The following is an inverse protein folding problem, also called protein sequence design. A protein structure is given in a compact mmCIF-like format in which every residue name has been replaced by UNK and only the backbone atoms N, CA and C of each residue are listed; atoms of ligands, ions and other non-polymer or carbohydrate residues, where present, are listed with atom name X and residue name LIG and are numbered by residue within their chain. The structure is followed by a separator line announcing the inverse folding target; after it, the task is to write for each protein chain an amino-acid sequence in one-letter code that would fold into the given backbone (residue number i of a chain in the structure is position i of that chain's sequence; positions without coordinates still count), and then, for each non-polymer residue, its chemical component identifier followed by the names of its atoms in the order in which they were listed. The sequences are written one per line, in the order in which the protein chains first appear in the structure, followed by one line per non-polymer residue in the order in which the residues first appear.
data_IF_611918464415
#
_entry.id   IF_611918464415
#
_cell.length_a   1.000
_cell.length_b   1.000
_cell.length_c   1.000
_cell.angle_alpha   90.00
_cell.angle_beta   90.00
_cell.angle_gamma   90.00
#
_symmetry.space_group_name_H-M   'P 1'
#
loop_
_entity.id
_entity.type
_entity.pdbx_description
1 polymer ?
#
# COMPACT_ATOMS: atom_id res chain seq x y z
N UNK A 1 9.99 -2.70 13.46
CA UNK A 1 8.56 -3.39 13.64
C UNK A 1 8.88 -4.69 13.41
N UNK A 2 8.66 -5.68 14.58
CA UNK A 2 8.23 -6.98 14.66
C UNK A 2 7.20 -7.65 14.29
N UNK A 3 6.94 -8.79 13.81
CA UNK A 3 5.61 -9.36 14.37
C UNK A 3 4.60 -8.89 15.45
N UNK A 4 5.14 -8.54 16.64
CA UNK A 4 4.21 -8.40 17.57
C UNK A 4 3.39 -7.38 18.17
N UNK A 5 4.35 -6.23 17.05
CA UNK A 5 4.04 -5.00 17.07
C UNK A 5 3.22 -4.70 16.45
N UNK A 6 1.82 -3.75 16.57
CA UNK A 6 0.92 -3.00 16.53
C UNK A 6 0.76 -1.98 15.14
N UNK A 7 -0.17 -2.02 14.15
CA UNK A 7 -0.32 -1.01 13.61
C UNK A 7 -1.78 -0.31 13.51
N UNK A 8 -2.40 0.44 13.65
CA UNK A 8 -3.61 1.41 13.45
C UNK A 8 -4.36 1.91 11.84
N UNK A 9 -5.31 1.81 11.78
CA UNK A 9 -5.56 2.78 10.51
C UNK A 9 -6.24 4.24 10.53
N UNK A 10 -5.99 5.10 10.03
CA UNK A 10 -6.52 6.26 9.90
C UNK A 10 -7.90 6.27 9.93
N UNK A 11 -8.86 6.24 10.55
CA UNK A 11 -10.46 6.61 10.86
C UNK A 11 -10.94 7.39 9.53
N UNK A 12 -12.09 7.25 9.47
CA UNK A 12 -12.91 8.43 8.15
C UNK A 12 -12.17 8.20 6.96
N UNK A 13 -12.03 7.56 6.87
CA UNK A 13 -11.37 7.75 5.20
C UNK A 13 -12.34 7.20 4.14
N UNK A 14 -12.75 7.57 2.96
CA UNK A 14 -13.41 6.77 1.92
C UNK A 14 -12.03 6.97 0.76
N UNK A 15 -11.81 5.13 0.88
CA UNK A 15 -11.03 4.40 0.10
C UNK A 15 -11.99 4.16 -1.29
N UNK A 16 -11.97 4.68 -2.56
CA UNK A 16 -12.32 4.26 -3.73
C UNK A 16 -11.60 3.31 -4.22
N UNK A 17 -11.94 1.94 -4.48
CA UNK A 17 -10.89 1.17 -5.03
C UNK A 17 -11.02 1.46 -6.53
N UNK A 18 -9.92 1.07 -7.10
CA UNK A 18 -10.09 1.61 -9.37
C UNK A 18 -9.21 0.35 -9.38
N UNK A 19 -9.66 -0.88 -9.27
CA UNK A 19 -9.27 -2.03 -9.59
C UNK A 19 -8.45 -1.47 -11.29
N UNK A 20 -9.17 -1.08 -12.40
CA UNK A 20 -8.40 -1.02 -13.24
C UNK A 20 -7.10 0.05 -13.27
N UNK A 21 -7.24 1.28 -13.16
CA UNK A 21 -5.94 1.51 -12.33
C UNK A 21 -5.08 0.62 -11.54
N UNK A 22 -5.48 0.14 -10.24
CA UNK A 22 -4.33 -0.90 -9.45
C UNK A 22 -3.52 -1.71 -10.76
N UNK A 23 -4.52 -2.44 -11.11
CA UNK A 23 -3.77 -3.41 -12.23
C UNK A 23 -3.18 -3.01 -13.26
N UNK A 24 -3.33 -1.88 -14.21
CA UNK A 24 -2.61 -1.22 -15.58
C UNK A 24 -2.11 0.07 -14.72
N UNK A 25 -1.44 0.56 -13.70
CA UNK A 25 -0.42 1.67 -13.51
C UNK A 25 0.24 1.13 -12.69
N UNK A 26 -0.35 0.26 -11.01
CA UNK A 26 0.44 0.66 -10.18
C UNK A 26 1.09 -0.98 -10.48
N UNK A 27 0.24 -2.12 -10.97
CA UNK A 27 1.01 -3.67 -10.27
C UNK A 27 2.42 -3.60 -11.17
N UNK A 28 2.74 -2.43 -12.16
CA UNK A 28 3.91 -3.20 -12.26
C UNK A 28 4.90 -2.25 -11.88
N UNK A 29 4.75 -1.10 -11.35
CA UNK A 29 5.62 -0.84 -10.30
C UNK A 29 6.13 -1.39 -8.75
N UNK A 30 4.59 -1.73 -8.13
CA UNK A 30 4.75 -2.53 -6.82
C UNK A 30 4.62 -3.51 -6.85
N UNK A 31 4.74 -4.23 -8.05
CA UNK A 31 4.80 -5.93 -8.16
C UNK A 31 3.63 -6.43 -7.22
N UNK A 32 3.60 -7.93 -7.20
CA UNK A 32 2.60 -8.53 -6.16
C UNK A 32 2.80 -8.76 -5.29
N UNK A 33 3.47 -8.23 -4.41
CA UNK A 33 3.43 -7.99 -2.85
C UNK A 33 3.11 -6.67 -1.97
N UNK A 34 3.29 -5.65 -2.99
CA UNK A 34 2.86 -4.38 -2.97
C UNK A 34 1.67 -4.45 -3.16
N UNK A 35 0.98 -4.90 -4.42
CA UNK A 35 -0.55 -5.28 -4.63
C UNK A 35 -1.17 -6.06 -3.48
N UNK A 36 -0.72 -7.31 -3.37
CA UNK A 36 -1.85 -8.16 -2.03
C UNK A 36 -1.41 -7.52 -0.62
N UNK A 37 -0.30 -6.66 -0.38
CA UNK A 37 -0.44 -6.14 0.71
C UNK A 37 -1.33 -4.44 0.98
N UNK A 38 -1.75 -3.94 -0.55
CA UNK A 38 -2.57 -2.84 -0.62
C UNK A 38 -3.96 -3.60 -0.15
N UNK A 39 -4.10 -4.07 -1.03
CA UNK A 39 -5.86 -5.56 -1.33
C UNK A 39 -6.01 -5.79 0.60
N UNK A 40 -4.99 -6.08 0.98
CA UNK A 40 -5.44 -6.50 2.41
C UNK A 40 -5.97 -5.33 3.33
N UNK A 41 -5.12 -4.25 3.21
CA UNK A 41 -5.52 -2.74 4.10
C UNK A 41 -6.49 -2.42 3.87
N UNK A 42 -7.19 -2.60 2.55
CA UNK A 42 -8.34 -2.32 1.68
C UNK A 42 -9.46 -2.73 2.68
N UNK A 43 -9.47 -4.54 2.29
CA UNK A 43 -9.85 -5.55 3.07
C UNK A 43 -10.56 -5.44 4.39
N UNK A 44 -9.44 -5.47 5.05
CA UNK A 44 -9.41 -5.08 6.89
C UNK A 44 -9.46 -3.77 7.16
N UNK A 45 -9.85 -2.93 6.46
CA UNK A 45 -10.16 -1.45 7.08
C UNK A 45 -11.25 -1.45 7.80
N UNK A 46 -11.17 -1.15 9.24
CA UNK A 46 -11.87 -0.60 10.16
C UNK A 46 -12.45 0.72 10.96
N UNK A 47 -12.18 1.42 10.05
CA UNK A 47 -12.30 2.65 10.40
C UNK A 47 -11.67 3.30 11.49
N UNK A 48 -10.38 2.76 12.13
CA UNK A 48 -9.56 2.78 13.01
C UNK A 48 -9.60 1.98 14.14
N UNK A 49 -11.34 1.42 14.44
CA UNK A 49 -11.69 1.04 15.33
C UNK A 49 -11.06 0.01 16.46
N UNK A 50 -9.37 -0.48 15.73
CA UNK A 50 -8.95 -1.82 16.62
C UNK A 50 -7.58 -1.37 16.29
N UNK A 51 -6.53 -1.69 17.31
CA UNK A 51 -5.13 -2.16 16.80
C UNK A 51 -4.61 -3.92 16.29
N UNK A 52 -4.07 -3.54 15.30
CA UNK A 52 -4.04 -4.83 14.15
C UNK A 52 -2.40 -5.01 14.52
N UNK A 53 -1.77 -6.61 14.79
CA UNK A 53 -0.89 -7.09 14.68
C UNK A 53 -0.57 -6.93 13.66
N UNK A 54 1.28 -6.85 13.30
CA UNK A 54 1.12 -7.04 11.73
C UNK A 54 1.68 -8.65 11.84
N UNK A 55 1.47 -9.40 12.50
CA UNK A 55 1.76 -11.01 12.39
C UNK A 55 0.33 -11.23 11.68
N UNK A 56 -0.87 -10.67 11.77
CA UNK A 56 -1.73 -10.77 10.92
C UNK A 56 -1.85 -10.85 9.98
N UNK A 57 -1.15 -9.89 9.47
CA UNK A 57 -0.54 -9.92 7.78
C UNK A 57 0.42 -10.08 7.10
N UNK A 58 1.07 -11.26 7.82
CA UNK A 58 2.50 -12.10 7.91
C UNK A 58 1.82 -13.06 7.32
N UNK A 59 0.84 -13.68 8.61
CA UNK A 59 0.01 -14.97 8.34
C UNK A 59 -1.02 -14.61 7.09
N UNK A 60 -2.01 -14.14 6.75
CA UNK A 60 -3.01 -14.25 6.10
C UNK A 60 -2.26 -13.71 4.24
N UNK A 61 -1.11 -13.28 4.34
CA UNK A 61 -0.33 -13.01 3.17
C UNK A 61 0.62 -14.31 2.74
N UNK A 62 1.13 -15.24 3.66
CA UNK A 62 1.99 -15.73 4.09
C UNK A 62 3.52 -15.03 3.42
N UNK A 63 3.61 -13.65 4.49
CA UNK A 63 4.76 -12.92 4.17
C UNK A 63 5.53 -13.27 5.32
N UNK A 64 6.85 -12.66 4.78
CA UNK A 64 7.91 -12.71 5.82
C UNK A 64 8.31 -11.17 5.87
N UNK A 65 8.84 -10.93 7.31
CA UNK A 65 8.81 -9.52 7.72
C UNK A 65 9.84 -8.35 6.79
N UNK A 66 10.88 -8.85 5.76
CA UNK A 66 11.52 -7.98 4.55
C UNK A 66 10.62 -7.86 3.80
N UNK A 67 10.21 -8.67 2.96
CA UNK A 67 8.74 -8.30 1.95
C UNK A 67 7.83 -7.56 2.38
N UNK A 68 7.14 -7.54 3.89
CA UNK A 68 6.18 -6.56 4.44
C UNK A 68 6.28 -5.17 4.24
N UNK A 69 8.51 -5.05 4.69
CA UNK A 69 8.65 -3.70 4.86
C UNK A 69 9.28 -3.12 3.36
N UNK A 70 9.57 -3.78 2.32
CA UNK A 70 9.37 -3.80 0.80
C UNK A 70 8.25 -3.11 0.49
N UNK A 71 7.19 -3.96 0.54
CA UNK A 71 5.87 -3.27 -0.14
C UNK A 71 5.40 -2.05 0.66
N UNK A 72 5.48 -2.43 2.27
CA UNK A 72 5.14 -0.51 2.41
C UNK A 72 6.14 0.70 2.17
N UNK A 73 7.44 0.37 1.83
CA UNK A 73 8.04 1.07 1.24
C UNK A 73 7.22 1.70 -0.02
N UNK A 74 7.42 1.12 -0.97
CA UNK A 74 7.02 0.81 -2.26
C UNK A 74 6.10 1.79 -2.28
N UNK A 75 4.86 0.93 -1.27
CA UNK A 75 3.19 1.47 -1.59
C UNK A 75 3.41 2.99 -0.88
N UNK A 76 4.32 3.28 -0.01
CA UNK A 76 4.27 4.90 0.37
C UNK A 76 5.03 5.77 -0.52
N UNK A 77 6.07 5.51 -1.52
CA UNK A 77 6.59 5.83 -2.38
C UNK A 77 5.65 6.33 -3.90
N UNK A 78 4.73 5.13 -4.19
CA UNK A 78 3.31 5.63 -4.83
C UNK A 78 2.90 6.35 -4.33
N UNK A 79 2.14 6.64 -2.97
CA UNK A 79 1.38 7.52 -2.62
C UNK A 79 -0.15 6.49 -2.57
N UNK A 80 -0.24 5.64 -2.41
CA UNK A 80 -0.93 4.10 -1.90
C UNK A 80 -1.38 4.18 -0.62
N UNK A 81 -0.27 4.43 0.11
CA UNK A 81 -0.66 4.62 1.96
C UNK A 81 0.18 5.82 2.54
N UNK A 82 0.01 6.33 3.32
CA UNK A 82 1.06 6.43 4.34
C UNK A 82 1.64 6.02 5.56
N UNK A 83 2.75 5.38 5.78
CA UNK A 83 3.02 4.91 7.14
C UNK A 83 3.94 5.52 7.78
N UNK A 84 3.76 5.75 8.72
CA UNK A 84 4.06 6.89 10.12
C UNK A 84 4.30 5.95 11.54
N UNK A 85 5.01 6.31 12.39
CA UNK A 85 4.85 6.05 13.95
C UNK A 85 4.12 7.51 14.74
N UNK A 86 3.02 7.50 14.96
CA UNK A 86 2.40 8.86 15.64
C UNK A 86 3.92 9.05 16.91
N UNK A 87 3.62 10.51 17.53
CA UNK A 87 4.51 10.96 18.56
C UNK A 87 4.26 9.81 19.52
N UNK A 88 3.30 8.67 19.89
CA UNK A 88 3.00 8.16 20.74
C UNK A 88 4.13 6.35 20.51
N UNK A 89 4.58 6.44 19.51
CA UNK A 89 5.20 5.25 18.97
C UNK A 89 4.39 4.33 18.14
N UNK A 90 3.37 4.48 17.88
CA UNK A 90 2.16 3.41 17.99
C UNK A 90 2.36 3.72 15.85
N UNK A 91 2.22 2.76 15.40
CA UNK A 91 2.44 2.64 14.11
C UNK A 91 1.10 2.85 13.16
N UNK A 92 1.08 3.64 12.40
CA UNK A 92 -0.16 4.23 11.72
C UNK A 92 -0.09 3.86 10.28
N UNK A 93 -1.25 3.61 9.44
CA UNK A 93 -1.79 3.18 8.31
C UNK A 93 -2.47 4.26 7.95
N UNK A 94 -2.18 4.87 6.88
CA UNK A 94 -3.28 6.01 6.20
C UNK A 94 -3.75 5.41 4.89
N UNK A 95 -4.86 5.04 4.21
CA UNK A 95 -4.97 4.32 3.17
C UNK A 95 -5.12 5.57 2.02
N UNK A 96 -4.99 5.73 0.78
CA UNK A 96 -5.13 6.32 -0.34
C UNK A 96 -5.95 5.74 -1.51
N UNK A 97 -6.70 6.21 -1.95
CA UNK A 97 -7.07 5.72 -3.44
C UNK A 97 -6.83 5.95 -4.37
N UNK A 98 -6.21 5.04 -4.68
CA UNK A 98 -5.59 5.16 -6.35
C UNK A 98 -6.06 6.48 -7.11
N UNK A 99 -4.75 6.85 -7.91
CA UNK A 99 -5.18 7.96 -9.13
C UNK A 99 -6.22 6.68 -10.45
N UNK A 100 -6.95 7.33 -10.51
CA UNK A 100 -7.55 6.98 -12.04
C UNK A 100 -6.36 6.89 -13.29
N UNK A 101 -6.58 6.00 -14.18
CA UNK A 101 -5.75 6.00 -14.81
C UNK A 101 -5.56 7.72 -16.10
N UNK A 102 -6.48 8.12 -16.21
CA UNK A 102 -6.12 9.27 -16.66
C UNK A 102 -5.42 10.26 -15.72
N UNK A 103 -5.42 10.32 -14.20
CA UNK A 103 -4.94 11.37 -13.43
C UNK A 103 -3.66 10.61 -13.20
N UNK A 104 -3.32 9.42 -12.79
CA UNK A 104 -2.01 8.79 -13.45
C UNK A 104 -1.18 8.75 -14.72
N UNK A 105 -1.56 8.84 -15.98
CA UNK A 105 -1.00 9.21 -16.82
C UNK A 105 -0.62 10.56 -17.16
N UNK A 106 -1.52 11.65 -15.90
CA UNK A 106 -1.16 12.58 -16.48
C UNK A 106 0.45 13.39 -15.22
N UNK A 107 0.23 12.73 -14.50
CA UNK A 107 1.04 12.93 -13.01
C UNK A 107 2.71 12.15 -13.80
N UNK A 108 3.58 13.32 -14.19
CA UNK A 108 5.05 13.48 -14.78
C UNK A 108 5.69 12.00 -13.80
N UNK A 109 5.78 12.44 -12.63
CA UNK A 109 6.76 11.12 -11.83
C UNK A 109 5.73 9.71 -12.27
N UNK A 110 4.99 9.45 -12.01
CA UNK A 110 4.31 7.96 -11.99
C UNK A 110 4.15 7.87 -13.50
N UNK A 111 3.83 9.05 -14.83
CA UNK A 111 3.95 7.82 -15.93
C UNK A 111 5.71 7.43 -16.24
N UNK A 112 6.33 8.14 -16.17
CA UNK A 112 7.95 7.59 -16.16
C UNK A 112 7.97 6.87 -15.02
N UNK A 113 7.82 6.74 -14.22
CA UNK A 113 8.17 5.47 -13.61
C UNK A 113 7.42 3.92 -13.90
N UNK A 114 6.57 3.99 -14.62
CA UNK A 114 5.47 3.14 -15.68
C UNK A 114 6.36 2.91 -16.88
N UNK A 115 6.72 3.62 -17.49
CA UNK A 115 7.27 3.67 -18.71
C UNK A 115 8.75 2.82 -18.60
N UNK A 116 9.55 3.31 -17.34
CA UNK A 116 10.56 2.73 -16.76
C UNK A 116 10.44 1.25 -16.41
N UNK A 117 9.41 1.06 -15.97
CA UNK A 117 9.39 -0.48 -15.85
C UNK A 117 9.00 -1.30 -16.76
N UNK A 118 8.14 -0.83 -17.09
CA UNK A 118 7.54 -1.59 -18.93
C UNK A 118 8.67 -1.52 -19.57
N UNK A 119 9.73 -0.75 -20.16
CA UNK A 119 10.81 -0.85 -20.64
C UNK A 119 11.85 -2.34 -20.38
N UNK A 120 11.97 -2.20 -18.83
CA UNK A 120 12.71 -3.09 -18.45
C UNK A 120 12.16 -4.50 -18.39
N UNK A 121 11.30 -4.95 -19.10
CA UNK A 121 10.33 -6.05 -19.51
C UNK A 121 10.52 -6.32 -20.63
N UNK A 122 11.42 -5.79 -21.69
CA UNK A 122 11.59 -5.87 -23.01
C UNK A 122 12.85 -6.18 -23.27
#
# INVERSE_FOLDING_TARGET
MRPIEEFVYVGNQVIVPDQASLMRCYYPIIGSEGYALYQYFVAFYDNGNHRHKFAAILNHLNFGMQPLKEALAVLTAVDLLAFYQSPQGIYVVELKSPLSIEQFLKHAVYSSLLEQKLANHQ
#
